data_IF_910625419793
#
_entry.id   IF_910625419793
#
_cell.length_a   1.000
_cell.length_b   1.000
_cell.length_c   1.000
_cell.angle_alpha   90.00
_cell.angle_beta   90.00
_cell.angle_gamma   90.00
#
_symmetry.space_group_name_H-M   'P 1'
#
loop_
_entity.id
_entity.type
_entity.pdbx_description
1 polymer ?
#
# COMPACT_ATOMS: atom_id res chain seq x y z
N UNK A 1 37.31 42.63 29.58
CA UNK A 1 37.23 42.40 28.50
C UNK A 1 35.88 40.31 28.72
N UNK A 2 34.79 40.92 28.77
CA UNK A 2 34.40 39.26 29.06
C UNK A 2 33.56 38.37 27.79
N UNK A 3 34.12 37.56 27.91
CA UNK A 3 33.98 36.46 26.59
C UNK A 3 32.67 36.32 26.00
N UNK A 4 32.40 36.75 25.15
CA UNK A 4 31.07 36.18 24.19
C UNK A 4 30.64 34.91 24.13
N UNK A 5 30.39 34.30 24.78
CA UNK A 5 29.78 32.53 25.01
C UNK A 5 29.19 32.50 23.88
N UNK A 6 29.74 32.38 22.32
CA UNK A 6 28.22 31.75 21.44
C UNK A 6 27.68 30.65 21.73
N UNK A 7 26.30 30.63 22.13
CA UNK A 7 26.10 28.82 22.28
C UNK A 7 25.55 28.73 20.93
N UNK A 8 26.25 28.34 19.64
CA UNK A 8 25.60 27.62 18.52
C UNK A 8 24.48 26.78 18.46
N UNK A 9 23.39 26.96 19.22
CA UNK A 9 22.20 25.92 19.13
C UNK A 9 22.03 25.45 17.38
N UNK A 10 23.00 24.78 16.90
CA UNK A 10 22.77 23.62 15.54
C UNK A 10 21.34 23.22 15.99
N UNK A 11 20.22 23.62 15.98
CA UNK A 11 18.74 22.96 15.57
C UNK A 11 19.08 22.09 14.39
N UNK A 12 19.99 21.41 14.51
CA UNK A 12 19.76 19.91 13.31
C UNK A 12 18.36 19.87 13.23
N UNK A 13 17.30 20.68 12.21
CA UNK A 13 16.17 20.02 12.02
C UNK A 13 16.00 18.92 11.23
N UNK A 14 16.21 18.00 12.59
CA UNK A 14 15.87 16.51 11.79
C UNK A 14 14.62 16.56 11.34
N UNK A 15 14.63 16.47 9.85
CA UNK A 15 13.20 16.74 9.35
C UNK A 15 12.96 15.16 9.54
N UNK A 16 11.99 14.96 10.71
CA UNK A 16 10.99 13.99 11.09
C UNK A 16 10.17 13.61 10.21
N UNK A 17 10.39 13.14 9.14
CA UNK A 17 8.89 13.45 8.41
C UNK A 17 7.89 12.13 9.20
N UNK A 18 7.13 13.15 9.94
CA UNK A 18 6.27 12.29 10.78
C UNK A 18 5.69 11.59 10.20
N UNK A 19 5.69 9.94 10.34
CA UNK A 19 5.34 8.97 9.88
C UNK A 19 3.78 8.95 10.44
N UNK A 20 2.62 8.30 9.86
CA UNK A 20 1.77 8.08 10.36
C UNK A 20 1.97 7.16 11.63
N UNK A 21 2.04 6.89 12.44
CA UNK A 21 1.68 5.79 13.38
C UNK A 21 0.57 4.75 13.03
N UNK A 22 -0.46 4.97 12.51
CA UNK A 22 -1.76 4.23 12.20
C UNK A 22 -1.36 3.64 11.15
N UNK A 23 -0.25 3.68 9.92
CA UNK A 23 0.07 2.99 8.98
C UNK A 23 1.16 1.94 9.74
N UNK A 24 1.90 2.20 10.52
CA UNK A 24 2.41 1.02 10.96
C UNK A 24 2.09 -0.10 11.41
N UNK A 25 2.43 -1.08 10.96
CA UNK A 25 1.96 -2.58 11.18
C UNK A 25 2.10 -3.59 9.99
N UNK A 26 2.03 -4.60 10.16
CA UNK A 26 1.38 -5.88 9.37
C UNK A 26 -0.44 -6.00 8.77
N UNK A 27 -0.52 -5.62 6.95
CA UNK A 27 -1.90 -5.39 7.05
C UNK A 27 -2.18 -6.82 5.95
N UNK A 28 -3.26 -7.40 5.71
CA UNK A 28 -3.73 -8.24 5.35
C UNK A 28 -4.90 -7.77 4.33
N UNK A 29 -4.99 -8.19 3.09
CA UNK A 29 -6.11 -8.18 2.06
C UNK A 29 -7.23 -8.74 2.64
N UNK A 30 -8.26 -7.77 2.48
CA UNK A 30 -10.23 -8.53 3.07
C UNK A 30 -10.85 -7.82 1.43
N UNK A 31 -10.38 -6.89 0.56
CA UNK A 31 -10.92 -6.62 -0.31
C UNK A 31 -9.92 -6.15 -1.67
N UNK A 32 -10.12 -6.40 -2.74
CA UNK A 32 -9.42 -6.28 -3.86
C UNK A 32 -10.45 -5.69 -5.18
N UNK A 33 -10.10 -4.34 -5.34
CA UNK A 33 -10.58 -4.04 -7.19
C UNK A 33 -9.69 -3.77 -7.88
N UNK A 34 -9.75 -4.10 -8.81
CA UNK A 34 -8.98 -4.22 -10.47
C UNK A 34 -9.16 -3.87 -11.48
N UNK A 35 -10.38 -3.24 -11.56
CA UNK A 35 -11.39 -2.48 -12.62
C UNK A 35 -12.00 -3.23 -13.13
N UNK A 36 -11.55 -4.72 -13.24
CA UNK A 36 -12.13 -5.91 -13.79
C UNK A 36 -12.99 -6.79 -13.03
N UNK A 37 -12.86 -6.94 -11.83
CA UNK A 37 -13.14 -7.67 -10.55
C UNK A 37 -13.09 -6.74 -9.27
N UNK A 38 -14.01 -7.05 -8.54
CA UNK A 38 -14.03 -6.79 -7.21
C UNK A 38 -14.23 -8.12 -6.43
N UNK A 39 -13.45 -8.38 -5.24
CA UNK A 39 -13.94 -9.29 -4.59
C UNK A 39 -13.64 -9.15 -3.01
N UNK A 40 -14.07 -9.38 -2.34
CA UNK A 40 -14.15 -9.51 -1.08
C UNK A 40 -14.18 -10.84 0.20
N UNK A 41 -13.07 -11.30 0.52
CA UNK A 41 -13.02 -12.61 1.03
C UNK A 41 -13.64 -12.87 2.47
N UNK A 42 -14.22 -11.68 3.26
CA UNK A 42 -14.66 -11.78 4.46
C UNK A 42 -16.34 -12.07 4.18
N UNK A 43 -17.07 -11.70 3.27
CA UNK A 43 -17.90 -12.27 2.70
C UNK A 43 -18.33 -13.42 1.47
N UNK A 44 -17.43 -13.41 0.58
CA UNK A 44 -17.11 -14.71 -0.42
C UNK A 44 -18.06 -13.59 -1.50
N UNK A 45 -17.93 -12.22 -1.62
CA UNK A 45 -18.62 -11.41 -2.65
C UNK A 45 -17.86 -11.14 -3.65
N UNK A 46 -18.37 -11.58 -5.15
CA UNK A 46 -17.16 -10.82 -6.30
C UNK A 46 -18.34 -10.01 -7.28
N UNK A 47 -17.96 -9.19 -7.55
CA UNK A 47 -18.44 -8.54 -8.93
C UNK A 47 -17.42 -8.68 -9.83
N UNK A 48 -18.07 -9.00 -10.79
CA UNK A 48 -17.52 -8.99 -12.54
C UNK A 48 -17.88 -8.28 -13.14
N UNK A 49 -17.03 -7.21 -13.47
CA UNK A 49 -17.52 -6.21 -14.46
C UNK A 49 -17.65 -5.96 -16.05
N UNK A 50 -18.08 -5.11 -16.62
CA UNK A 50 -18.67 -5.50 -17.90
C UNK A 50 -17.47 -5.75 -19.07
N UNK A 51 -16.33 -5.47 -18.75
CA UNK A 51 -14.95 -6.04 -19.02
C UNK A 51 -14.80 -7.05 -19.54
N UNK A 52 -15.10 -8.09 -19.28
CA UNK A 52 -14.52 -9.41 -18.80
C UNK A 52 -15.82 -10.02 -18.41
N UNK A 53 -17.35 -9.58 -18.04
CA UNK A 53 -17.96 -10.71 -17.58
C UNK A 53 -18.85 -11.65 -18.35
N UNK A 54 -18.58 -11.55 -19.84
CA UNK A 54 -19.32 -12.61 -21.10
C UNK A 54 -18.10 -14.12 -20.77
N UNK A 55 -17.07 -13.61 -20.60
CA UNK A 55 -15.50 -14.84 -20.25
C UNK A 55 -16.29 -15.87 -18.88
N UNK A 56 -16.86 -15.03 -17.65
CA UNK A 56 -17.30 -15.70 -17.05
C UNK A 56 -18.59 -15.77 -16.05
N UNK A 57 -19.20 -16.12 -17.12
CA UNK A 57 -20.61 -16.50 -17.33
C UNK A 57 -21.50 -17.65 -16.55
N UNK A 58 -20.71 -18.40 -16.18
CA UNK A 58 -20.88 -19.63 -15.37
C UNK A 58 -20.44 -19.53 -14.09
N UNK A 59 -21.02 -20.26 -12.77
CA UNK A 59 -20.33 -20.68 -11.42
C UNK A 59 -19.27 -20.91 -11.81
N UNK A 60 -18.93 -22.09 -12.67
CA UNK A 60 -17.63 -22.60 -12.37
C UNK A 60 -16.44 -21.95 -12.65
N UNK A 61 -16.88 -20.65 -13.84
CA UNK A 61 -15.98 -19.74 -13.90
C UNK A 61 -15.48 -18.67 -13.12
N UNK A 62 -16.54 -18.78 -12.45
CA UNK A 62 -16.95 -17.97 -11.63
C UNK A 62 -15.82 -18.20 -9.70
N UNK A 63 -16.33 -19.18 -9.78
CA UNK A 63 -14.94 -19.92 -8.75
C UNK A 63 -13.73 -20.39 -9.46
N UNK A 64 -13.37 -20.70 -10.35
CA UNK A 64 -12.30 -20.26 -10.58
C UNK A 64 -11.62 -19.04 -10.46
N UNK A 65 -12.07 -17.90 -10.66
CA UNK A 65 -11.81 -16.57 -11.07
C UNK A 65 -11.55 -16.07 -9.22
N UNK A 66 -12.62 -16.81 -8.95
CA UNK A 66 -12.21 -16.85 -7.00
C UNK A 66 -10.53 -17.20 -6.77
N UNK A 67 -10.84 -18.13 -7.29
CA UNK A 67 -9.40 -18.96 -6.76
C UNK A 67 -8.12 -18.69 -7.14
N UNK A 68 -8.33 -17.94 -8.48
CA UNK A 68 -6.94 -17.10 -8.95
C UNK A 68 -6.96 -15.57 -8.51
N UNK A 69 -8.10 -14.88 -7.87
CA UNK A 69 -7.88 -13.80 -7.21
C UNK A 69 -7.50 -13.58 -5.91
N UNK A 70 -7.77 -14.91 -5.06
CA UNK A 70 -7.21 -15.58 -3.57
C UNK A 70 -5.37 -15.81 -3.95
N UNK A 71 -5.33 -16.33 -4.57
CA UNK A 71 -3.78 -16.79 -4.81
C UNK A 71 -2.62 -15.35 -5.02
N UNK A 72 -3.74 -14.99 -6.17
CA UNK A 72 -2.37 -13.40 -6.56
C UNK A 72 -2.64 -12.33 -5.52
N UNK A 73 -4.04 -12.23 -4.48
CA UNK A 73 -3.93 -10.62 -3.92
C UNK A 73 -4.07 -11.44 -2.50
N UNK A 74 -4.83 -12.22 -2.10
CA UNK A 74 -5.56 -12.39 -0.81
C UNK A 74 -4.49 -12.98 -0.22
N UNK A 75 -3.21 -13.73 -0.07
CA UNK A 75 -1.81 -14.36 0.35
C UNK A 75 -1.01 -13.18 -0.15
N UNK A 76 -1.77 -11.68 -0.38
CA UNK A 76 -0.26 -10.46 -0.09
C UNK A 76 -0.58 -10.08 1.48
N UNK A 77 0.46 -9.73 1.93
CA UNK A 77 0.75 -8.84 2.97
C UNK A 77 1.83 -7.45 2.98
N UNK A 78 1.00 -6.42 3.29
CA UNK A 78 2.02 -5.21 3.39
C UNK A 78 2.58 -4.84 4.65
N UNK A 79 3.42 -4.73 4.95
CA UNK A 79 3.77 -4.35 6.14
C UNK A 79 4.73 -2.96 6.10
N UNK A 80 4.55 -2.06 7.20
CA UNK A 80 4.80 -0.62 6.77
C UNK A 80 5.36 -0.04 8.30
N UNK A 81 6.88 -0.53 8.19
CA UNK A 81 7.78 -0.60 9.73
C UNK A 81 8.32 1.27 10.69
N UNK A 82 8.67 1.51 11.27
CA UNK A 82 8.61 2.87 11.81
C UNK A 82 9.98 3.59 11.47
N UNK A 83 11.07 2.89 10.65
CA UNK A 83 12.11 3.36 9.64
C UNK A 83 11.64 3.79 8.40
N UNK A 84 10.87 3.96 7.95
CA UNK A 84 10.49 3.96 6.79
C UNK A 84 10.61 2.63 5.80
N UNK A 85 10.79 1.71 6.32
CA UNK A 85 10.92 0.15 5.30
C UNK A 85 9.61 -0.09 5.35
N UNK A 86 9.07 -0.60 4.02
CA UNK A 86 8.06 -1.28 3.46
C UNK A 86 8.18 -2.73 3.08
N UNK A 87 7.49 -3.70 3.22
CA UNK A 87 7.88 -4.91 3.07
C UNK A 87 6.31 -5.47 2.08
N UNK A 88 6.48 -6.28 1.09
CA UNK A 88 5.10 -7.11 0.88
C UNK A 88 5.81 -8.28 0.43
N UNK A 89 4.88 -8.77 0.89
CA UNK A 89 4.98 -10.81 1.06
C UNK A 89 4.13 -11.43 0.02
N UNK A 90 4.15 -12.03 -0.56
CA UNK A 90 3.17 -13.01 -1.19
C UNK A 90 3.76 -14.27 -1.95
N UNK A 91 3.03 -15.29 -1.61
CA UNK A 91 3.70 -16.60 -2.27
C UNK A 91 4.45 -16.95 -3.52
N UNK A 92 4.19 -15.94 -4.50
CA UNK A 92 5.42 -15.67 -5.76
C UNK A 92 6.51 -14.93 -5.27
N UNK A 93 6.24 -14.05 -4.55
CA UNK A 93 7.58 -13.03 -4.53
C UNK A 93 7.34 -12.27 -2.93
N UNK A 94 8.56 -11.82 -2.21
CA UNK A 94 9.03 -10.80 -1.71
C UNK A 94 9.89 -9.15 -2.17
N UNK A 95 9.32 -8.38 -1.71
CA UNK A 95 9.95 -7.10 -2.20
C UNK A 95 9.79 -6.32 -0.71
N UNK A 96 11.10 -5.44 -0.64
CA UNK A 96 11.91 -4.94 0.23
C UNK A 96 11.99 -3.38 -0.39
N UNK A 97 11.21 -2.61 0.13
CA UNK A 97 11.31 -1.34 -0.28
C UNK A 97 11.72 -0.07 0.92
N UNK A 98 11.52 0.91 0.66
CA UNK A 98 11.45 1.77 1.65
C UNK A 98 10.34 2.84 1.13
N UNK A 99 9.69 3.48 2.12
CA UNK A 99 8.81 4.59 2.05
C UNK A 99 8.88 5.81 2.35
N UNK A 100 7.91 6.46 2.16
CA UNK A 100 7.92 7.95 2.57
C UNK A 100 6.18 8.43 2.73
N UNK A 101 5.90 9.04 3.44
CA UNK A 101 4.46 9.46 3.72
C UNK A 101 4.46 11.21 3.25
N UNK A 102 3.55 11.46 2.61
CA UNK A 102 2.84 12.69 2.18
C UNK A 102 1.57 12.90 2.72
N UNK A 103 1.49 13.12 3.75
CA UNK A 103 0.37 13.04 4.79
C UNK A 103 -1.03 14.26 4.02
N UNK A 104 -0.44 15.35 3.47
CA UNK A 104 -0.97 16.20 2.77
C UNK A 104 -2.05 15.99 2.21
N UNK A 105 -1.04 15.25 0.69
CA UNK A 105 -1.92 14.36 -0.29
C UNK A 105 -2.57 13.17 -0.08
N UNK A 106 -2.04 12.22 0.73
CA UNK A 106 -2.79 11.30 1.22
C UNK A 106 -2.16 10.21 0.85
N UNK A 107 -0.54 10.14 0.17
CA UNK A 107 0.04 9.89 -0.76
C UNK A 107 1.06 8.56 0.20
N UNK A 108 1.74 7.89 -0.32
CA UNK A 108 2.68 6.84 0.14
C UNK A 108 3.74 6.86 -1.11
N UNK A 109 5.18 7.34 -1.26
CA UNK A 109 5.92 6.89 -2.24
C UNK A 109 7.21 5.58 -1.88
N UNK A 110 7.02 4.98 -2.57
CA UNK A 110 7.89 3.44 -2.47
C UNK A 110 9.10 3.80 -3.22
N UNK A 111 10.13 3.69 -2.61
CA UNK A 111 11.61 3.09 -3.56
C UNK A 111 12.22 2.30 -3.29
N UNK A 112 13.00 1.28 -4.16
CA UNK A 112 14.22 0.86 -4.01
C UNK A 112 16.03 1.11 -3.63
N UNK A 113 15.64 2.96 -3.77
CA UNK A 113 16.93 3.26 -3.40
C UNK A 113 16.48 4.63 -2.30
N UNK A 114 17.61 4.36 -1.21
CA UNK A 114 17.22 5.59 0.18
C UNK A 114 17.66 7.23 -0.38
N UNK A 115 18.13 6.93 -1.33
CA UNK A 115 18.65 8.42 -1.98
C UNK A 115 18.01 9.40 -3.19
N UNK A 116 16.88 8.74 -3.56
CA UNK A 116 16.19 9.62 -4.18
C UNK A 116 14.81 8.98 -4.21
N UNK A 117 13.52 9.51 -4.22
CA UNK A 117 12.84 9.30 -4.16
C UNK A 117 11.80 9.97 -5.38
N UNK A 118 12.39 10.71 -6.29
CA UNK A 118 12.17 11.85 -7.31
C UNK A 118 12.06 11.23 -8.87
N UNK A 119 13.04 9.98 -9.25
CA UNK A 119 12.67 9.17 -10.56
C UNK A 119 12.33 7.64 -10.73
N UNK A 120 12.03 7.52 -9.07
CA UNK A 120 11.38 5.61 -9.80
C UNK A 120 10.68 5.45 -8.47
N UNK A 121 9.67 6.17 -8.16
CA UNK A 121 9.02 5.75 -7.40
C UNK A 121 7.61 4.95 -7.66
N UNK A 122 7.24 3.89 -6.53
CA UNK A 122 5.66 3.49 -7.01
C UNK A 122 5.35 4.57 -5.68
N UNK A 123 4.02 5.60 -6.25
CA UNK A 123 2.97 6.28 -5.76
C UNK A 123 2.09 5.18 -5.17
N UNK A 124 1.34 5.28 -4.10
CA UNK A 124 -0.08 4.56 -3.41
C UNK A 124 -0.51 5.75 -3.07
N UNK A 125 -1.82 5.89 -3.32
CA UNK A 125 -3.01 7.05 -2.86
C UNK A 125 -3.92 6.00 -1.16
N UNK A 126 -3.20 6.33 -0.25
CA UNK A 126 -3.97 5.83 1.01
C UNK A 126 -4.90 6.32 2.10
N UNK A 127 -5.63 5.87 2.60
CA UNK A 127 -6.68 6.48 3.83
C UNK A 127 -7.01 5.79 4.42
N UNK A 128 -7.12 5.79 5.95
CA UNK A 128 -7.48 5.75 7.15
C UNK A 128 -8.57 5.93 7.67
N UNK A 129 -9.63 4.48 7.95
CA UNK A 129 -10.80 5.01 8.24
C UNK A 129 -11.14 3.48 9.29
N UNK A 130 -11.41 3.63 10.48
CA UNK A 130 -12.24 2.60 11.32
C UNK A 130 -11.26 1.59 11.32
N UNK A 131 -10.27 1.68 11.77
CA UNK A 131 -8.57 0.28 11.49
C UNK A 131 -8.71 -0.75 10.81
N UNK A 132 -8.95 0.46 9.19
CA UNK A 132 -9.02 0.07 7.82
C UNK A 132 -8.60 1.01 6.89
N UNK A 133 -7.26 0.21 6.49
CA UNK A 133 -7.05 0.92 5.27
C UNK A 133 -7.20 0.76 4.00
N UNK A 134 -7.82 1.75 3.20
CA UNK A 134 -7.63 1.54 2.16
C UNK A 134 -6.40 2.15 1.14
N UNK A 135 -6.03 1.46 0.15
CA UNK A 135 -4.83 1.00 -0.73
C UNK A 135 -5.11 1.52 -1.61
N UNK A 136 -4.22 2.47 -2.84
CA UNK A 136 -4.71 2.38 -4.01
C UNK A 136 -3.14 2.65 -5.32
N UNK A 137 -3.02 1.27 -5.48
CA UNK A 137 -1.77 1.02 -6.23
C UNK A 137 -1.81 2.08 -7.83
N UNK A 138 -0.77 3.36 -8.30
CA UNK A 138 -1.34 3.92 -9.33
C UNK A 138 -0.33 3.01 -10.78
N UNK A 139 0.32 2.16 -10.34
CA UNK A 139 1.70 1.82 -11.15
C UNK A 139 0.83 1.08 -12.35
N UNK A 140 -0.27 0.38 -12.02
CA UNK A 140 -1.51 -0.81 -12.77
C UNK A 140 -1.89 0.67 -13.43
N UNK A 141 -2.44 0.06 -14.71
CA UNK A 141 -3.45 0.75 -15.80
C UNK A 141 -4.55 -0.52 -15.87
N UNK A 142 -5.78 -0.17 -15.31
CA UNK A 142 -5.62 0.46 -14.34
C UNK A 142 -5.31 0.12 -13.41
N UNK A 143 -5.33 1.34 -12.33
CA UNK A 143 -5.27 0.97 -10.75
C UNK A 143 -5.93 0.19 -9.90
N UNK A 144 -5.23 -0.47 -9.40
CA UNK A 144 -5.55 -1.41 -8.44
C UNK A 144 -5.70 -0.99 -6.58
N UNK A 145 -6.93 -1.24 -6.42
CA UNK A 145 -7.70 -0.62 -5.11
C UNK A 145 -7.70 -1.90 -4.16
N UNK A 146 -7.01 -1.74 -2.87
CA UNK A 146 -7.30 -2.40 -1.72
C UNK A 146 -7.37 -2.40 -0.61
N UNK A 147 -8.67 -3.13 -0.03
CA UNK A 147 -9.12 -2.62 1.56
C UNK A 147 -8.07 -3.71 2.19
N UNK A 148 -7.71 -3.40 3.64
CA UNK A 148 -6.63 -3.74 4.09
C UNK A 148 -6.71 -4.13 5.66
N UNK A 149 -6.45 -4.76 6.32
CA UNK A 149 -6.47 -4.80 8.17
C UNK A 149 -5.51 -4.99 8.24
N UNK A 150 -5.57 -5.17 9.77
CA UNK A 150 -3.76 -5.65 10.79
C UNK A 150 -4.62 -6.72 11.21
#
# INVERSE_FOLDING_TARGET
MKKLTLLLFTLVFSHSFAQDNNLIGKWQVISVDNSDVFYSIQNDSIKVYDSIKEQYNDTSKIEALKDMIKMMYFNTTFTFEKEGKYIQESDMATFNLLYKIDKEKGTILLSNDKLNFDNKTTLMYYKFVDDILYLEITDTEPSTKFVLKK
#
